data_IF_787991192289
#
_entry.id   IF_787991192289
#
_cell.length_a   1.000
_cell.length_b   1.000
_cell.length_c   1.000
_cell.angle_alpha   90.00
_cell.angle_beta   90.00
_cell.angle_gamma   90.00
#
_symmetry.space_group_name_H-M   'P 1'
#
loop_
_entity.id
_entity.type
_entity.pdbx_description
1 polymer ?
#
# COMPACT_ATOMS: atom_id res chain seq x y z
N UNK A 1 7.88 -15.57 -19.39
CA UNK A 1 8.02 -14.19 -19.13
C UNK A 1 8.23 -13.16 -19.24
N UNK A 2 7.66 -12.04 -20.02
CA UNK A 2 7.75 -10.88 -20.79
C UNK A 2 7.89 -10.19 -19.01
N UNK A 3 9.14 -8.83 -19.22
CA UNK A 3 9.16 -7.88 -18.17
C UNK A 3 9.03 -6.66 -19.18
N UNK A 4 8.86 -5.42 -17.99
CA UNK A 4 8.68 -3.75 -18.56
C UNK A 4 7.66 -3.53 -19.03
N UNK A 5 6.18 -4.17 -18.56
CA UNK A 5 5.17 -4.34 -19.53
C UNK A 5 3.99 -3.83 -18.33
N UNK A 6 2.72 -3.20 -18.78
CA UNK A 6 1.55 -3.06 -18.32
C UNK A 6 0.80 -3.71 -19.13
N UNK A 7 0.11 -4.69 -18.55
CA UNK A 7 -1.35 -5.26 -19.24
C UNK A 7 -2.50 -4.75 -18.76
N UNK A 8 -3.28 -4.49 -20.14
CA UNK A 8 -4.70 -4.02 -20.20
C UNK A 8 -5.55 -5.16 -19.71
N UNK A 9 -5.36 -5.68 -18.19
CA UNK A 9 -6.21 -6.90 -17.97
C UNK A 9 -6.40 -7.12 -16.32
N UNK A 10 -7.27 -7.86 -15.82
CA UNK A 10 -7.47 -8.06 -14.58
C UNK A 10 -5.90 -8.72 -13.98
N UNK A 11 -5.73 -8.40 -12.75
CA UNK A 11 -4.48 -9.08 -11.75
C UNK A 11 -5.32 -10.22 -11.31
N UNK A 12 -6.56 -10.68 -11.16
CA UNK A 12 -6.88 -12.02 -10.62
C UNK A 12 -6.30 -13.15 -10.93
N UNK A 13 -5.68 -13.51 -12.20
CA UNK A 13 -5.17 -14.39 -12.38
C UNK A 13 -3.92 -13.89 -13.64
N UNK A 14 -2.49 -14.53 -13.30
CA UNK A 14 -1.60 -13.89 -13.93
C UNK A 14 -1.04 -15.07 -14.71
N UNK A 15 -1.54 -15.76 -15.47
CA UNK A 15 -1.03 -16.58 -16.66
C UNK A 15 0.57 -16.22 -17.36
N UNK A 16 0.84 -15.11 -17.53
CA UNK A 16 1.82 -14.69 -17.92
C UNK A 16 2.94 -14.72 -17.39
N UNK A 17 2.94 -14.58 -16.02
CA UNK A 17 4.33 -14.34 -14.65
C UNK A 17 4.37 -15.90 -14.31
N UNK A 18 5.58 -15.90 -14.06
CA UNK A 18 5.71 -17.27 -13.88
C UNK A 18 5.69 -17.64 -12.47
N UNK A 19 5.51 -18.79 -11.37
CA UNK A 19 5.87 -18.96 -10.60
C UNK A 19 6.97 -18.62 -9.67
N UNK A 20 6.90 -18.13 -8.72
CA UNK A 20 8.12 -17.23 -7.69
C UNK A 20 9.25 -16.05 -8.88
N UNK A 21 8.46 -15.67 -9.25
CA UNK A 21 9.41 -15.19 -10.51
C UNK A 21 9.46 -13.61 -10.28
N UNK A 22 8.74 -12.76 -9.08
CA UNK A 22 8.42 -11.40 -9.11
C UNK A 22 9.43 -11.42 -7.18
N UNK A 23 10.49 -10.44 -7.47
CA UNK A 23 11.01 -9.97 -6.57
C UNK A 23 9.93 -8.87 -5.40
N UNK A 24 9.14 -7.85 -5.63
CA UNK A 24 8.56 -7.09 -5.03
C UNK A 24 7.40 -6.79 -5.55
N UNK A 25 6.55 -7.08 -4.76
CA UNK A 25 5.35 -6.84 -5.00
C UNK A 25 4.92 -5.14 -4.39
N UNK A 26 4.59 -4.19 -4.87
CA UNK A 26 4.39 -2.67 -4.24
C UNK A 26 2.49 -2.25 -4.72
N UNK A 27 1.52 -2.42 -4.12
CA UNK A 27 0.47 -1.96 -4.46
C UNK A 27 -0.66 -1.76 -4.13
N UNK A 28 -2.11 -0.59 -4.21
CA UNK A 28 -2.92 -0.32 -3.59
C UNK A 28 -4.17 -0.97 -4.23
N UNK A 29 -4.90 -1.37 -3.67
CA UNK A 29 -6.34 -2.21 -4.14
C UNK A 29 -7.65 -0.66 -4.01
N UNK A 30 -8.26 -0.92 -4.99
CA UNK A 30 -9.75 -0.20 -4.95
C UNK A 30 -10.42 -0.38 -3.50
N UNK A 31 -10.00 0.56 -3.05
CA UNK A 31 -11.06 0.23 -1.29
C UNK A 31 -12.44 0.18 -1.55
N UNK A 32 -12.75 -0.69 -0.50
CA UNK A 32 -14.39 -0.67 -0.50
C UNK A 32 -14.83 0.59 -0.29
N UNK A 33 -16.37 0.33 -0.85
CA UNK A 33 -17.27 1.73 -1.16
C UNK A 33 -16.69 3.16 -0.95
N UNK A 34 -15.71 3.06 -1.61
CA UNK A 34 -15.40 4.51 -2.21
C UNK A 34 -15.34 4.97 -3.54
N UNK A 35 -14.81 4.28 -4.29
CA UNK A 35 -14.59 4.99 -5.85
C UNK A 35 -15.50 3.57 -7.09
N UNK A 36 -16.22 4.19 -8.19
CA UNK A 36 -16.63 3.74 -9.33
C UNK A 36 -15.68 3.96 -10.33
N UNK A 37 -15.26 2.59 -10.89
CA UNK A 37 -14.08 3.27 -12.25
C UNK A 37 -14.84 3.05 -13.25
N UNK A 38 -16.24 3.24 -13.76
CA UNK A 38 -16.46 2.59 -15.07
C UNK A 38 -16.76 1.42 -14.94
N UNK A 39 -17.97 1.23 -16.11
CA UNK A 39 -18.21 -0.24 -16.72
C UNK A 39 -16.66 -1.34 -17.01
N UNK A 40 -15.76 -0.56 -17.73
CA UNK A 40 -14.77 -1.43 -18.19
C UNK A 40 -13.70 -1.98 -16.98
N UNK A 41 -14.05 -1.39 -15.49
CA UNK A 41 -13.80 -2.36 -14.46
C UNK A 41 -14.94 -3.55 -13.89
N UNK A 42 -15.47 -3.52 -14.27
CA UNK A 42 -16.64 -4.64 -14.20
C UNK A 42 -15.91 -6.11 -14.49
N UNK A 43 -15.76 -7.02 -13.79
CA UNK A 43 -15.42 -8.28 -13.77
C UNK A 43 -16.46 -9.16 -13.22
N UNK A 44 -16.99 -10.59 -13.33
CA UNK A 44 -17.12 -11.45 -13.03
C UNK A 44 -16.22 -12.59 -11.77
N UNK A 45 -17.10 -12.37 -10.81
CA UNK A 45 -16.12 -13.05 -9.39
C UNK A 45 -17.17 -14.00 -9.26
N UNK A 46 -16.49 -14.93 -8.19
CA UNK A 46 -17.24 -16.40 -7.91
C UNK A 46 -17.47 -17.17 -9.27
N UNK A 47 -18.63 -18.24 -8.73
CA UNK A 47 -18.94 -18.70 -9.88
C UNK A 47 -18.64 -20.60 -9.85
N UNK A 48 -19.10 -20.87 -10.64
CA UNK A 48 -18.77 -22.62 -11.31
C UNK A 48 -18.62 -22.12 -12.54
N UNK A 49 -17.15 -22.90 -13.34
CA UNK A 49 -16.11 -22.32 -14.60
C UNK A 49 -16.96 -22.74 -15.73
N UNK A 50 -18.01 -23.62 -15.64
CA UNK A 50 -18.83 -23.94 -16.72
C UNK A 50 -20.09 -23.06 -17.09
N UNK A 51 -20.46 -21.94 -15.97
CA UNK A 51 -21.67 -21.32 -16.22
C UNK A 51 -21.83 -20.39 -17.55
N UNK A 52 -23.09 -20.04 -17.91
CA UNK A 52 -23.11 -19.13 -19.42
C UNK A 52 -23.48 -18.32 -18.68
N UNK A 53 -23.65 -17.98 -17.57
CA UNK A 53 -23.88 -16.68 -16.48
C UNK A 53 -25.26 -16.06 -17.02
N UNK A 54 -26.81 -16.68 -16.19
CA UNK A 54 -27.52 -15.89 -16.59
C UNK A 54 -28.04 -14.52 -15.39
N UNK A 55 -27.65 -13.32 -16.24
CA UNK A 55 -28.10 -11.95 -14.89
C UNK A 55 -29.46 -11.99 -14.92
N UNK A 56 -29.55 -12.11 -13.36
CA UNK A 56 -31.64 -11.67 -13.19
C UNK A 56 -31.38 -10.61 -13.36
N UNK A 57 -33.33 -10.18 -13.78
CA UNK A 57 -33.61 -9.02 -14.04
C UNK A 57 -33.93 -7.98 -12.72
N UNK A 58 -33.43 -6.76 -12.45
CA UNK A 58 -33.23 -5.95 -11.36
C UNK A 58 -34.82 -6.17 -10.87
N UNK A 59 -35.27 -6.15 -8.92
CA UNK A 59 -36.10 -6.17 -8.39
C UNK A 59 -36.22 -4.97 -8.69
N UNK A 60 -37.45 -4.72 -9.22
CA UNK A 60 -37.83 -3.63 -8.87
C UNK A 60 -39.45 -3.75 -7.97
N UNK A 61 -38.50 -3.28 -6.99
CA UNK A 61 -40.34 -3.46 -5.19
C UNK A 61 -40.59 -1.59 -5.74
N UNK A 62 -42.01 -1.76 -6.54
CA UNK A 62 -43.36 -1.20 -6.45
C UNK A 62 -43.21 -1.00 -5.12
N UNK A 63 -43.20 -0.13 -4.62
CA UNK A 63 -43.88 0.24 -3.68
C UNK A 63 -45.91 0.46 -3.74
N UNK A 64 -46.28 -0.87 -2.72
CA UNK A 64 -48.03 -0.91 -2.96
C UNK A 64 -47.82 -0.38 -1.36
N UNK A 65 -48.48 0.80 -1.26
CA UNK A 65 -48.66 1.26 0.12
C UNK A 65 -48.30 1.45 1.48
N UNK A 66 -48.65 2.38 2.15
CA UNK A 66 -49.95 3.12 2.52
C UNK A 66 -49.33 3.90 3.59
N UNK A 67 -49.95 5.48 3.99
CA UNK A 67 -50.43 5.78 4.95
C UNK A 67 -51.35 7.23 4.39
N UNK A 68 -52.73 6.46 5.07
CA UNK A 68 -53.81 7.39 5.22
C UNK A 68 -54.60 8.70 4.21
N UNK A 69 -55.17 8.58 4.06
CA UNK A 69 -56.19 9.98 3.07
C UNK A 69 -57.11 9.74 1.98
N UNK A 70 -58.27 9.69 2.32
CA UNK A 70 -59.15 10.37 1.30
C UNK A 70 -59.40 9.52 0.22
N UNK A 71 -60.72 9.11 -0.20
CA UNK A 71 -61.52 8.65 -1.02
C UNK A 71 -60.55 8.75 -2.39
N UNK A 72 -61.19 7.08 -2.74
CA UNK A 72 -61.40 6.73 -4.38
C UNK A 72 -62.23 5.47 -4.99
N UNK A 73 -62.94 5.77 -5.61
CA UNK A 73 -64.15 4.38 -5.98
C UNK A 73 -63.15 3.33 -6.80
N UNK A 74 -63.75 2.22 -6.29
CA UNK A 74 -63.58 0.86 -7.04
C UNK A 74 -63.81 1.59 -8.47
N UNK A 75 -62.72 1.30 -9.62
CA UNK A 75 -63.35 0.76 -11.24
C UNK A 75 -62.54 0.16 -11.91
N UNK A 76 -63.06 -1.02 -12.05
CA UNK A 76 -62.54 -1.95 -13.58
C UNK A 76 -60.77 -2.00 -13.88
N UNK A 77 -60.93 -3.45 -14.45
CA UNK A 77 -60.16 -4.28 -15.17
C UNK A 77 -60.53 -3.94 -16.66
N UNK A 78 -59.26 -3.03 -16.85
CA UNK A 78 -58.42 -3.21 -18.13
C UNK A 78 -57.22 -2.52 -18.60
N UNK A 79 -56.57 -3.61 -19.04
CA UNK A 79 -55.27 -3.32 -20.02
C UNK A 79 -53.79 -3.46 -18.58
N UNK A 80 -52.91 -4.20 -18.47
CA UNK A 80 -51.61 -3.93 -18.33
C UNK A 80 -50.92 -3.10 -18.82
N UNK A 81 -50.99 -1.88 -19.02
CA UNK A 81 -49.77 -1.35 -19.48
C UNK A 81 -48.23 -1.58 -19.66
N UNK A 82 -47.84 -2.35 -20.28
CA UNK A 82 -46.32 -3.29 -20.26
C UNK A 82 -45.30 -2.09 -20.27
N UNK A 83 -45.21 -1.57 -19.54
CA UNK A 83 -44.07 -0.41 -19.35
C UNK A 83 -42.58 -0.88 -19.77
N UNK A 84 -42.49 -1.35 -20.80
CA UNK A 84 -40.80 -1.67 -21.16
C UNK A 84 -40.30 -0.85 -20.62
N UNK A 85 -39.66 -0.87 -20.45
CA UNK A 85 -38.54 0.05 -19.39
C UNK A 85 -37.07 -0.50 -19.51
N UNK A 86 -36.08 -1.42 -20.33
CA UNK A 86 -34.97 -1.38 -20.61
C UNK A 86 -34.13 -1.18 -19.08
N UNK A 87 -33.86 -2.27 -18.28
CA UNK A 87 -33.07 -2.31 -17.09
C UNK A 87 -32.17 -2.48 -17.06
N UNK A 88 -30.69 -2.30 -16.46
CA UNK A 88 -29.79 -2.56 -16.28
C UNK A 88 -29.65 -4.07 -15.71
N UNK A 89 -29.19 -4.82 -16.15
CA UNK A 89 -29.26 -6.62 -15.43
C UNK A 89 -28.95 -6.37 -14.05
N UNK A 90 -29.44 -7.67 -13.34
CA UNK A 90 -28.88 -8.02 -12.18
C UNK A 90 -27.37 -8.13 -12.00
N UNK A 91 -26.91 -7.80 -10.87
CA UNK A 91 -25.63 -8.13 -10.50
C UNK A 91 -24.85 -9.80 -10.40
N UNK A 92 -25.77 -10.38 -9.86
CA UNK A 92 -25.71 -11.74 -9.67
C UNK A 92 -26.58 -12.71 -10.48
N UNK A 93 -25.26 -13.84 -10.87
CA UNK A 93 -25.79 -15.25 -11.61
C UNK A 93 -27.23 -15.55 -10.65
N UNK A 94 -27.65 -16.10 -11.37
CA UNK A 94 -28.86 -16.60 -10.88
C UNK A 94 -28.85 -18.60 -11.10
N UNK A 95 -27.69 -18.60 -11.93
CA UNK A 95 -27.10 -20.32 -11.80
C UNK A 95 -26.19 -20.41 -10.94
N UNK A 96 -25.24 -20.06 -10.65
CA UNK A 96 -24.01 -20.03 -10.33
C UNK A 96 -23.84 -19.21 -8.79
N UNK A 97 -24.64 -17.85 -9.16
CA UNK A 97 -24.50 -17.17 -7.63
C UNK A 97 -23.72 -15.99 -7.94
N UNK A 98 -22.75 -16.22 -9.11
CA UNK A 98 -20.92 -15.45 -9.43
C UNK A 98 -21.70 -14.09 -9.18
N UNK A 99 -21.07 -13.16 -9.11
CA UNK A 99 -21.03 -11.75 -9.01
C UNK A 99 -20.35 -10.95 -10.24
N UNK A 100 -21.31 -9.99 -10.90
CA UNK A 100 -20.97 -8.97 -11.94
C UNK A 100 -20.93 -7.42 -11.31
N UNK A 101 -19.48 -6.97 -11.10
CA UNK A 101 -19.21 -5.98 -10.43
C UNK A 101 -17.44 -5.80 -10.48
N UNK A 102 -17.47 -4.33 -9.90
CA UNK A 102 -15.63 -3.88 -10.07
C UNK A 102 -15.27 -4.48 -8.19
N UNK A 103 -14.09 -4.73 -8.31
CA UNK A 103 -13.69 -4.70 -7.53
C UNK A 103 -13.75 -2.88 -6.07
N UNK A 104 -13.94 -3.66 -4.55
CA UNK A 104 -13.90 -2.25 -3.93
C UNK A 104 -15.62 -1.98 -4.22
N UNK A 105 -16.41 -2.30 -5.42
CA UNK A 105 -17.74 -1.91 -4.98
C UNK A 105 -18.97 -3.48 -4.55
N UNK A 106 -18.08 -4.56 -4.37
CA UNK A 106 -19.00 -5.43 -3.77
C UNK A 106 -20.07 -5.46 -2.62
N UNK A 107 -21.30 -5.93 -3.00
CA UNK A 107 -22.21 -5.49 -1.59
C UNK A 107 -22.19 -5.91 -0.03
N UNK A 108 -21.17 -6.29 0.26
CA UNK A 108 -20.87 -6.57 1.80
C UNK A 108 -18.93 -6.38 2.22
N UNK A 109 -18.91 -6.22 2.92
CA UNK A 109 -17.22 -6.07 3.63
C UNK A 109 -16.47 -7.42 3.21
N UNK A 110 -17.38 -8.76 3.64
CA UNK A 110 -17.00 -10.14 3.78
C UNK A 110 -16.82 -10.33 2.29
N UNK A 111 -17.08 -10.52 1.40
CA UNK A 111 -17.08 -10.50 -0.01
C UNK A 111 -16.01 -9.72 -0.56
N UNK A 112 -16.11 -8.78 -0.44
CA UNK A 112 -14.80 -7.65 -0.89
C UNK A 112 -13.56 -7.65 -0.38
N UNK A 113 -13.23 -8.65 0.76
CA UNK A 113 -12.49 -9.56 1.57
C UNK A 113 -11.84 -10.49 0.81
N UNK A 114 -13.23 -11.47 0.77
CA UNK A 114 -12.94 -12.79 0.00
C UNK A 114 -12.40 -12.37 -1.35
N UNK A 115 -12.64 -11.15 -2.28
CA UNK A 115 -12.31 -11.14 -3.71
C UNK A 115 -10.67 -10.78 -3.85
N UNK A 116 -10.24 -9.90 -2.64
CA UNK A 116 -8.64 -9.59 -1.93
C UNK A 116 -7.95 -10.62 -1.82
N UNK A 117 -8.65 -12.17 -0.99
CA UNK A 117 -7.91 -13.12 -0.89
C UNK A 117 -7.72 -13.97 -2.33
N UNK A 118 -8.67 -14.14 -2.98
CA UNK A 118 -8.27 -14.60 -4.61
C UNK A 118 -6.84 -13.91 -5.21
N UNK A 119 -6.95 -12.70 -5.03
CA UNK A 119 -6.23 -11.80 -5.59
C UNK A 119 -4.55 -12.04 -4.84
N UNK A 120 -4.44 -12.23 -3.41
CA UNK A 120 -3.72 -12.11 -2.68
C UNK A 120 -2.51 -13.72 -2.43
N UNK A 121 -4.06 -14.77 -3.20
CA UNK A 121 -3.01 -16.05 -3.31
C UNK A 121 -2.48 -16.14 -4.60
N UNK A 122 -2.52 -15.31 -5.79
CA UNK A 122 -2.24 -14.95 -7.24
C UNK A 122 -0.51 -14.20 -6.39
N UNK A 123 -0.56 -13.44 -5.68
CA UNK A 123 0.47 -12.75 -5.39
C UNK A 123 1.47 -13.75 -4.88
N UNK A 124 0.48 -14.62 -3.79
CA UNK A 124 1.64 -15.45 -3.38
C UNK A 124 2.24 -16.59 -3.96
N UNK A 125 1.23 -16.76 -5.08
CA UNK A 125 2.03 -17.92 -6.26
C UNK A 125 3.56 -16.88 -7.29
N UNK A 126 3.33 -15.85 -7.34
CA UNK A 126 4.17 -14.80 -8.40
C UNK A 126 5.47 -14.74 -7.20
N UNK A 127 5.36 -14.43 -6.74
CA UNK A 127 6.09 -13.89 -5.49
C UNK A 127 7.36 -14.74 -4.85
N UNK A 128 8.68 -14.82 -5.25
CA UNK A 128 9.90 -15.55 -5.00
C UNK A 128 9.49 -15.66 -3.16
N UNK A 129 10.33 -16.90 -3.06
CA UNK A 129 10.25 -17.14 -1.17
C UNK A 129 10.96 -16.51 -0.53
N UNK A 130 11.94 -15.39 -1.56
CA UNK A 130 12.68 -14.14 -1.06
C UNK A 130 11.77 -13.07 -0.79
N UNK A 131 10.76 -12.57 -1.51
CA UNK A 131 10.13 -11.67 -1.85
C UNK A 131 9.45 -11.37 -0.90
N UNK A 132 9.05 -9.91 -1.03
CA UNK A 132 8.23 -8.28 -0.20
C UNK A 132 6.68 -8.34 -1.16
N UNK A 133 6.22 -8.28 -0.61
CA UNK A 133 4.81 -7.34 -0.52
C UNK A 133 4.66 -5.94 0.10
N UNK A 134 4.41 -5.23 -0.13
CA UNK A 134 3.58 -3.59 0.26
C UNK A 134 2.29 -3.23 -0.22
N UNK A 135 1.55 -3.54 0.87
CA UNK A 135 0.14 -3.56 0.60
C UNK A 135 -0.24 -2.10 1.04
N UNK A 136 -0.53 -1.16 0.03
CA UNK A 136 -1.01 0.19 0.88
C UNK A 136 -2.54 0.19 0.66
N UNK A 137 -2.83 0.46 1.83
CA UNK A 137 -4.64 -0.27 2.00
C UNK A 137 -5.60 1.02 3.05
N UNK A 138 -6.16 1.96 2.85
CA UNK A 138 -6.84 2.93 3.77
C UNK A 138 -8.26 2.18 4.48
N UNK A 139 -8.18 3.45 5.50
CA UNK A 139 -9.73 2.39 5.55
C UNK A 139 -10.84 3.17 5.42
N UNK A 140 -12.11 3.19 5.70
CA UNK A 140 -13.46 3.30 5.00
C UNK A 140 -14.26 3.37 6.80
N UNK A 141 -15.69 4.50 6.78
CA UNK A 141 -16.45 4.53 8.06
C UNK A 141 -17.85 3.58 7.35
N UNK A 142 -18.35 3.24 7.73
CA UNK A 142 -19.45 2.40 7.61
C UNK A 142 -20.81 3.26 8.06
N UNK A 143 -21.60 3.29 7.29
CA UNK A 143 -22.78 4.41 6.95
C UNK A 143 -24.32 3.65 7.79
N UNK A 144 -24.35 2.34 8.37
CA UNK A 144 -25.30 1.76 9.06
C UNK A 144 -26.28 1.50 7.37
N UNK A 145 -25.86 1.86 6.45
CA UNK A 145 -26.98 1.02 4.98
C UNK A 145 -26.02 0.22 3.87
N UNK A 146 -25.28 -0.55 4.38
CA UNK A 146 -24.54 -1.41 4.17
C UNK A 146 -23.43 -0.71 2.81
N UNK A 147 -23.35 0.53 3.15
CA UNK A 147 -22.38 1.23 2.43
C UNK A 147 -20.76 1.95 3.50
N UNK A 148 -20.06 2.49 3.34
CA UNK A 148 -19.20 3.28 3.59
C UNK A 148 -18.54 4.66 2.70
N UNK A 149 -18.12 5.31 3.37
CA UNK A 149 -17.98 6.78 3.10
C UNK A 149 -16.25 6.83 3.43
N UNK A 150 -16.02 8.02 2.51
CA UNK A 150 -14.01 8.28 2.66
C UNK A 150 -13.81 8.90 4.28
N UNK A 151 -12.95 9.16 4.68
CA UNK A 151 -12.61 9.81 6.10
C UNK A 151 -12.11 10.76 5.52
N UNK A 152 -11.95 11.48 4.28
CA UNK A 152 -11.13 12.37 3.67
C UNK A 152 -11.82 13.73 2.96
N UNK A 153 -12.91 13.29 2.80
CA UNK A 153 -13.99 14.35 1.89
C UNK A 153 -13.35 14.74 0.69
N UNK A 154 -12.97 13.33 -0.54
CA UNK A 154 -12.76 14.26 -1.47
C UNK A 154 -14.21 14.08 -2.84
N UNK A 155 -14.00 15.32 -3.48
CA UNK A 155 -15.18 15.65 -4.65
C UNK A 155 -16.05 14.66 -4.26
N UNK A 156 -17.49 15.43 -4.14
CA UNK A 156 -18.63 15.03 -4.69
C UNK A 156 -18.23 16.11 -6.06
N UNK A 157 -18.54 15.51 -6.88
CA UNK A 157 -18.46 15.88 -8.59
C UNK A 157 -20.00 16.94 -8.31
N UNK A 158 -19.46 18.63 -8.51
CA UNK A 158 -20.23 19.63 -8.49
C UNK A 158 -21.30 19.31 -9.42
N UNK A 159 -21.68 18.25 -9.93
CA UNK A 159 -22.45 17.71 -11.24
C UNK A 159 -23.66 16.89 -10.27
N UNK A 160 -23.54 16.60 -9.42
CA UNK A 160 -24.12 15.47 -8.51
C UNK A 160 -25.77 16.61 -7.68
N UNK A 161 -25.92 17.89 -8.11
CA UNK A 161 -26.78 18.36 -7.23
C UNK A 161 -28.26 18.39 -8.54
N UNK A 162 -28.11 18.15 -9.25
CA UNK A 162 -29.17 18.02 -10.31
C UNK A 162 -29.86 16.82 -11.03
N UNK A 163 -28.76 15.92 -10.75
CA UNK A 163 -29.43 14.53 -10.87
C UNK A 163 -29.79 14.16 -9.76
N UNK A 164 -31.02 14.28 -9.48
CA UNK A 164 -31.65 12.74 -8.66
C UNK A 164 -31.77 11.82 -8.36
N UNK A 165 -30.72 11.22 -9.54
CA UNK A 165 -30.46 9.46 -10.56
C UNK A 165 -29.53 9.30 -9.78
N UNK A 166 -28.65 9.61 -8.48
CA UNK A 166 -28.03 8.51 -8.62
C UNK A 166 -28.55 7.39 -7.35
N UNK A 167 -28.59 6.27 -8.56
CA UNK A 167 -28.53 4.81 -8.11
C UNK A 167 -28.33 4.11 -7.49
N UNK A 168 -28.77 4.85 -6.30
CA UNK A 168 -29.46 3.14 -4.87
C UNK A 168 -30.84 4.20 -4.73
N UNK A 169 -31.62 2.90 -4.66
CA UNK A 169 -33.07 2.89 -4.16
C UNK A 169 -33.13 3.43 -2.95
N UNK A 170 -33.15 4.22 -2.42
CA UNK A 170 -33.99 4.91 -1.05
C UNK A 170 -35.21 3.68 -0.58
N UNK A 171 -34.96 2.71 -0.78
CA UNK A 171 -35.99 1.74 -0.88
C UNK A 171 -35.57 0.87 0.09
N UNK A 172 -36.65 0.68 1.20
CA UNK A 172 -36.43 -0.45 2.27
C UNK A 172 -36.61 -1.84 1.45
N UNK A 173 -35.57 -2.33 0.96
CA UNK A 173 -35.55 -3.53 0.12
C UNK A 173 -34.40 -3.96 -0.85
N UNK A 174 -33.28 -3.55 -0.57
CA UNK A 174 -32.11 -3.69 -1.04
C UNK A 174 -32.20 -4.98 0.35
N UNK A 175 -31.05 -6.28 0.01
CA UNK A 175 -31.07 -7.25 0.91
C UNK A 175 -30.47 -6.92 2.06
N UNK A 176 -31.11 -5.97 3.00
CA UNK A 176 -30.50 -5.24 3.92
C UNK A 176 -30.95 -6.27 5.48
N UNK A 177 -31.11 -7.52 5.11
CA UNK A 177 -30.83 -8.65 6.25
C UNK A 177 -29.55 -9.01 6.90
N UNK A 178 -28.47 -8.76 5.71
CA UNK A 178 -26.76 -9.29 6.38
C UNK A 178 -26.18 -8.42 6.54
N UNK A 179 -26.03 -7.03 6.86
CA UNK A 179 -25.68 -6.32 6.96
C UNK A 179 -25.60 -5.63 8.52
N UNK A 180 -25.95 -6.54 9.72
CA UNK A 180 -26.27 -6.12 10.82
C UNK A 180 -25.03 -6.11 11.76
N UNK A 181 -23.70 -5.81 11.28
CA UNK A 181 -22.68 -6.91 11.44
C UNK A 181 -21.62 -5.68 11.98
N UNK A 182 -21.62 -4.32 11.80
CA UNK A 182 -21.05 -2.84 12.21
C UNK A 182 -22.00 -1.84 12.81
N UNK A 183 -21.86 -1.24 13.77
CA UNK A 183 -22.50 0.12 13.82
C UNK A 183 -22.16 1.28 12.93
N UNK A 184 -23.10 2.12 12.81
CA UNK A 184 -22.93 2.93 11.87
C UNK A 184 -21.82 4.11 12.83
N UNK A 185 -21.20 4.47 11.60
CA UNK A 185 -20.07 5.55 12.12
C UNK A 185 -19.00 4.80 12.81
N UNK A 186 -18.57 3.55 12.59
CA UNK A 186 -17.63 2.64 12.79
C UNK A 186 -16.08 2.66 11.92
N UNK A 187 -15.28 2.66 11.79
CA UNK A 187 -14.50 2.31 11.23
C UNK A 187 -14.40 0.67 10.76
N UNK A 188 -14.03 0.42 9.22
CA UNK A 188 -14.86 -0.78 8.64
C UNK A 188 -13.51 -1.60 9.82
N UNK A 189 -12.60 -1.49 9.94
CA UNK A 189 -11.29 -1.97 9.22
C UNK A 189 -10.91 -3.12 8.53
N UNK A 190 -11.75 -2.56 6.82
CA UNK A 190 -11.42 -3.41 5.84
C UNK A 190 -9.85 -4.24 5.77
N UNK A 191 -9.36 -3.19 5.69
CA UNK A 191 -7.35 -3.05 5.73
C UNK A 191 -7.43 -4.30 6.81
N UNK A 192 -7.14 -4.30 8.56
CA UNK A 192 -7.06 -4.85 9.55
C UNK A 192 -7.89 -6.38 8.94
N UNK A 193 -8.61 -6.17 8.89
CA UNK A 193 -9.51 -7.80 8.45
C UNK A 193 -8.72 -8.58 7.48
N UNK A 194 -8.48 -7.36 6.29
CA UNK A 194 -8.00 -8.73 5.38
C UNK A 194 -6.39 -9.05 6.03
N UNK A 195 -5.62 -8.09 6.73
CA UNK A 195 -4.11 -8.35 7.09
C UNK A 195 -4.55 -9.50 8.27
N UNK A 196 -5.48 -10.10 8.62
CA UNK A 196 -5.20 -10.91 9.63
C UNK A 196 -6.00 -12.42 9.11
N UNK A 197 -6.52 -12.36 7.81
CA UNK A 197 -7.11 -13.27 7.11
C UNK A 197 -5.81 -13.86 5.97
N UNK A 198 -5.39 -12.72 5.68
CA UNK A 198 -4.00 -12.81 5.25
C UNK A 198 -2.49 -13.74 5.48
N UNK A 199 -2.86 -13.75 7.54
CA UNK A 199 -1.95 -14.32 8.36
C UNK A 199 -2.24 -15.67 8.73
N UNK A 200 -3.83 -15.40 8.75
CA UNK A 200 -4.64 -17.23 9.61
C UNK A 200 -5.35 -17.90 8.48
N UNK A 201 -4.74 -17.31 7.01
CA UNK A 201 -5.70 -17.83 6.07
C UNK A 201 -4.54 -18.59 4.73
N UNK A 202 -3.55 -17.84 4.79
CA UNK A 202 -2.79 -17.57 3.54
C UNK A 202 -1.36 -17.75 4.31
N UNK A 203 -1.15 -17.63 6.00
CA UNK A 203 0.23 -17.73 6.46
C UNK A 203 1.27 -16.62 6.02
N UNK A 204 1.10 -15.57 5.01
CA UNK A 204 1.79 -14.73 5.01
C UNK A 204 2.62 -14.21 6.70
N UNK A 205 3.55 -13.30 6.61
CA UNK A 205 4.26 -12.80 8.05
C UNK A 205 4.11 -11.30 7.61
N UNK A 206 3.62 -10.79 8.41
CA UNK A 206 3.60 -9.01 8.89
C UNK A 206 4.38 -8.71 9.39
N UNK A 207 5.59 -7.73 8.93
CA UNK A 207 6.71 -7.26 9.54
C UNK A 207 6.65 -5.91 10.24
N UNK A 208 5.59 -5.10 9.61
CA UNK A 208 5.54 -3.97 10.09
C UNK A 208 3.85 -3.32 9.34
N UNK A 209 3.40 -2.43 10.36
CA UNK A 209 2.10 -1.73 9.94
C UNK A 209 2.53 -0.01 9.71
N UNK A 210 3.14 -0.13 8.23
CA UNK A 210 3.96 1.70 8.15
C UNK A 210 3.19 2.70 8.21
N UNK A 211 2.88 3.43 8.93
CA UNK A 211 2.33 4.60 9.28
C UNK A 211 2.57 5.76 8.23
N UNK A 212 1.85 5.63 6.67
CA UNK A 212 1.99 6.73 5.96
C UNK A 212 1.27 8.17 6.60
N UNK A 213 1.98 9.50 7.42
CA UNK A 213 1.74 10.11 7.52
C UNK A 213 1.15 11.49 6.67
N UNK A 214 -0.02 11.82 5.99
CA UNK A 214 0.22 12.52 5.24
C UNK A 214 -0.21 13.94 5.87
N UNK A 215 0.83 15.09 6.19
CA UNK A 215 0.79 16.65 6.26
C UNK A 215 -0.14 17.63 6.02
N UNK A 216 -0.62 17.07 4.79
CA UNK A 216 -0.99 17.96 3.92
C UNK A 216 -2.51 17.23 3.30
N UNK A 217 -3.56 16.06 4.49
CA UNK A 217 -4.24 15.46 4.37
C UNK A 217 -5.43 16.22 4.19
N UNK A 218 -6.54 15.94 3.03
CA UNK A 218 -8.00 16.79 3.52
C UNK A 218 -8.28 16.72 4.87
N UNK A 219 -9.07 18.15 5.22
CA UNK A 219 -9.86 18.54 6.31
C UNK A 219 -10.83 17.50 6.40
N UNK A 220 -11.46 17.08 7.06
CA UNK A 220 -12.78 16.47 7.15
C UNK A 220 -13.93 17.20 8.05
N UNK A 221 -15.30 17.47 7.14
CA UNK A 221 -16.22 18.42 7.78
C UNK A 221 -16.98 17.47 8.74
N UNK A 222 -16.05 16.50 9.10
CA UNK A 222 -17.08 15.50 10.59
C UNK A 222 -16.56 16.21 11.74
N UNK A 223 -18.34 16.87 12.84
CA UNK A 223 -17.57 17.08 14.55
C UNK A 223 -17.23 16.99 15.20
N UNK A 224 -17.61 15.38 14.81
CA UNK A 224 -18.19 14.17 15.91
C UNK A 224 -16.49 13.34 16.31
N UNK A 225 -15.89 13.13 14.95
CA UNK A 225 -14.29 12.39 14.74
C UNK A 225 -13.42 13.13 15.00
N UNK A 226 -11.85 12.96 15.00
CA UNK A 226 -10.92 13.21 14.56
C UNK A 226 -10.76 12.85 12.98
N UNK A 227 -10.01 13.73 12.17
CA UNK A 227 -9.57 13.55 10.67
C UNK A 227 -8.68 12.46 10.50
N UNK A 228 -8.53 11.44 9.66
CA UNK A 228 -8.05 10.54 9.59
C UNK A 228 -6.74 11.59 8.73
N UNK A 229 -5.58 11.41 9.50
CA UNK A 229 -4.36 11.65 8.30
C UNK A 229 -3.42 11.36 8.11
N UNK A 230 -3.63 9.78 8.44
CA UNK A 230 -2.97 8.36 7.90
C UNK A 230 -3.34 7.65 7.06
N UNK A 231 -2.51 6.90 6.89
CA UNK A 231 -2.86 5.46 6.09
C UNK A 231 -1.76 4.44 6.28
N UNK A 232 -2.17 3.23 6.86
CA UNK A 232 -1.32 2.03 6.62
C UNK A 232 -0.96 1.37 5.17
N UNK A 233 0.63 1.21 5.31
CA UNK A 233 1.02 0.24 4.38
C UNK A 233 1.81 -0.91 4.81
N UNK A 234 1.28 -1.91 4.55
CA UNK A 234 1.88 -3.18 5.76
C UNK A 234 2.82 -3.51 4.05
N UNK A 235 3.84 -4.03 5.11
CA UNK A 235 4.96 -4.83 4.95
C UNK A 235 4.96 -6.48 5.22
N UNK A 236 4.47 -7.10 4.11
CA UNK A 236 4.21 -8.62 4.21
C UNK A 236 5.15 -9.47 3.58
N UNK A 237 5.97 -10.78 3.92
CA UNK A 237 6.73 -11.63 3.38
C UNK A 237 5.77 -13.26 3.73
N UNK A 238 6.41 -13.81 2.73
CA UNK A 238 6.45 -15.56 2.43
C UNK A 238 6.93 -15.76 4.10
N UNK A 239 8.17 -15.72 3.74
CA UNK A 239 9.00 -16.66 5.19
C UNK A 239 10.07 -15.38 5.77
N UNK A 240 10.51 -16.47 7.11
CA UNK A 240 11.16 -15.52 7.59
C UNK A 240 12.60 -15.11 7.02
N UNK A 241 13.42 -15.85 5.85
CA UNK A 241 14.28 -15.16 5.33
C UNK A 241 13.90 -14.38 4.19
N UNK A 242 13.89 -13.24 4.06
CA UNK A 242 13.47 -12.73 2.43
C UNK A 242 14.25 -11.14 2.46
N UNK A 243 14.83 -10.90 1.49
CA UNK A 243 15.88 -10.18 0.95
C UNK A 243 15.21 -8.41 1.23
N UNK A 244 15.83 -8.09 1.90
CA UNK A 244 15.67 -6.47 2.90
C UNK A 244 17.35 -5.69 2.59
N UNK A 245 17.43 -5.06 2.35
CA UNK A 245 18.12 -3.97 2.48
C UNK A 245 17.86 -2.29 3.23
N UNK A 246 18.38 -2.53 4.27
CA UNK A 246 17.99 -1.26 5.29
C UNK A 246 18.84 -0.46 4.86
N UNK A 247 20.26 -0.71 4.88
CA UNK A 247 21.09 0.52 4.48
C UNK A 247 20.77 1.27 3.18
N UNK A 248 20.00 0.82 2.11
CA UNK A 248 19.54 1.45 1.16
C UNK A 248 18.06 2.90 1.52
N UNK A 249 17.88 2.94 2.44
CA UNK A 249 16.72 3.79 3.08
C UNK A 249 17.12 4.14 4.05
N UNK A 250 18.51 4.33 4.63
CA UNK A 250 18.61 5.12 5.36
C UNK A 250 18.39 7.06 5.50
N UNK A 251 17.53 7.21 7.02
CA UNK A 251 17.77 8.86 6.76
C UNK A 251 19.11 9.28 7.42
N UNK A 252 19.22 10.60 6.96
CA UNK A 252 20.49 11.25 8.07
C UNK A 252 20.22 11.43 9.25
N UNK A 253 21.11 11.44 9.86
CA UNK A 253 21.01 12.12 11.67
C UNK A 253 20.42 13.02 11.73
N UNK A 254 19.90 13.81 12.28
CA UNK A 254 19.12 15.17 12.93
C UNK A 254 20.61 15.45 13.33
N UNK A 255 20.83 17.09 13.41
CA UNK A 255 22.06 17.45 13.62
C UNK A 255 22.06 17.67 15.68
N UNK A 256 21.23 17.80 16.22
CA UNK A 256 21.03 17.31 17.43
C UNK A 256 21.58 16.34 17.94
N UNK A 257 21.30 15.30 17.40
CA UNK A 257 21.26 13.84 17.56
C UNK A 257 23.16 13.69 17.58
N UNK A 258 23.45 13.88 16.83
CA UNK A 258 25.24 14.11 16.63
C UNK A 258 25.80 15.19 17.62
N UNK A 259 25.28 16.11 17.77
CA UNK A 259 25.76 17.09 18.77
C UNK A 259 25.23 16.76 20.24
N UNK A 260 24.32 16.00 20.49
CA UNK A 260 23.97 15.22 21.74
C UNK A 260 25.22 13.86 21.68
N UNK A 261 25.64 13.40 20.92
CA UNK A 261 26.60 11.88 20.54
C UNK A 261 28.07 13.17 20.85
N UNK A 262 27.99 14.05 20.53
CA UNK A 262 29.46 14.61 20.82
C UNK A 262 29.75 15.54 22.24
N UNK A 263 28.50 15.99 22.73
CA UNK A 263 28.49 16.39 23.60
C UNK A 263 27.98 15.31 25.05
N UNK A 264 28.28 14.22 25.03
CA UNK A 264 27.91 13.08 25.78
C UNK A 264 29.13 12.70 26.32
N UNK A 265 29.60 13.39 27.81
CA UNK A 265 30.06 13.37 28.83
C UNK A 265 31.31 14.52 29.35
N UNK A 266 30.27 15.73 28.62
CA UNK A 266 31.06 17.08 29.32
C UNK A 266 30.18 17.93 29.95
N UNK A 267 28.66 17.14 30.43
CA UNK A 267 27.79 17.57 31.95
C UNK A 267 28.12 17.22 33.37
N UNK A 268 28.94 17.44 33.81
CA UNK A 268 29.52 17.07 35.17
C UNK A 268 28.10 17.04 35.75
N UNK A 269 27.59 16.01 35.75
CA UNK A 269 26.27 15.65 36.94
C UNK A 269 27.44 15.58 38.36
N UNK A 270 26.70 16.27 39.62
CA UNK A 270 27.48 15.50 40.33
C UNK A 270 27.18 13.95 41.27
N UNK A 271 27.83 13.39 41.26
CA UNK A 271 28.20 11.76 41.48
C UNK A 271 27.17 11.83 43.36
N UNK A 272 26.49 11.59 43.04
CA UNK A 272 25.69 10.68 43.90
C UNK A 272 26.47 9.34 44.28
N UNK A 273 26.79 9.20 45.31
CA UNK A 273 27.71 8.13 45.97
C UNK A 273 26.77 6.26 45.38
N UNK A 274 25.77 6.24 44.87
CA UNK A 274 25.31 5.11 44.64
C UNK A 274 24.62 4.67 43.88
N UNK A 275 24.97 5.38 42.22
CA UNK A 275 24.84 4.86 40.72
C UNK A 275 25.82 4.38 39.91
N UNK A 276 26.55 3.49 40.82
CA UNK A 276 27.85 2.68 40.14
C UNK A 276 27.43 1.56 39.38
N UNK A 277 26.14 1.54 38.74
CA UNK A 277 26.03 0.76 37.52
C UNK A 277 25.05 0.74 36.69
N UNK A 278 24.47 2.29 36.37
CA UNK A 278 24.02 3.18 35.10
C UNK A 278 25.03 2.94 33.66
N UNK A 279 25.23 1.70 33.58
CA UNK A 279 26.05 1.17 31.96
C UNK A 279 25.95 2.15 31.62
N UNK A 280 26.74 3.16 31.14
CA UNK A 280 26.96 3.97 30.10
C UNK A 280 26.90 3.22 28.85
N UNK A 281 25.89 2.87 28.07
CA UNK A 281 26.03 2.63 26.49
C UNK A 281 25.97 3.77 25.90
N UNK A 282 27.50 3.84 25.31
CA UNK A 282 27.78 5.00 24.56
C UNK A 282 26.89 4.64 23.33
N UNK A 283 26.62 6.07 22.87
CA UNK A 283 25.37 5.93 21.47
C UNK A 283 26.12 6.26 20.51
N UNK A 284 26.34 4.83 19.58
CA UNK A 284 26.70 4.88 18.08
C UNK A 284 26.06 4.80 16.78
N UNK A 285 26.52 5.89 16.33
CA UNK A 285 25.80 6.51 15.20
C UNK A 285 26.34 5.64 14.22
N UNK A 286 25.59 4.96 13.08
CA UNK A 286 25.77 4.38 11.87
C UNK A 286 26.17 5.54 10.72
N UNK A 287 27.13 5.80 10.70
CA UNK A 287 27.77 6.55 9.37
C UNK A 287 26.73 6.60 8.22
N UNK A 288 25.92 5.11 7.83
CA UNK A 288 24.75 5.22 6.54
C UNK A 288 23.62 6.07 7.00
N UNK A 289 23.30 6.42 8.07
CA UNK A 289 22.25 7.07 8.94
C UNK A 289 21.03 6.21 9.91
N UNK A 290 20.25 6.81 10.60
CA UNK A 290 19.11 6.31 10.65
C UNK A 290 18.36 5.10 10.39
N UNK A 291 18.28 3.76 11.34
CA UNK A 291 16.52 3.39 10.57
C UNK A 291 15.55 4.38 10.19
N UNK A 292 14.77 4.42 9.30
CA UNK A 292 13.91 5.41 8.69
C UNK A 292 12.46 5.06 9.87
N UNK A 293 12.46 4.11 10.55
CA UNK A 293 11.22 3.73 11.18
C UNK A 293 9.70 3.42 10.66
N UNK A 294 9.09 3.04 10.99
CA UNK A 294 7.68 2.90 10.33
C UNK A 294 6.69 3.95 10.35
N UNK A 295 6.83 4.94 10.76
CA UNK A 295 6.22 6.25 10.85
C UNK A 295 6.70 7.72 9.72
N UNK A 296 6.33 7.41 8.42
CA UNK A 296 7.02 8.37 7.27
C UNK A 296 5.97 9.06 6.90
N UNK A 297 6.51 10.46 6.87
CA UNK A 297 5.75 11.76 7.48
C UNK A 297 5.94 12.29 5.71
N UNK A 298 5.04 11.68 4.65
CA UNK A 298 5.06 11.92 2.86
C UNK A 298 4.18 12.57 2.78
N UNK A 299 4.20 13.96 2.26
CA UNK A 299 2.76 14.76 1.73
C UNK A 299 2.04 13.98 0.03
N UNK A 300 1.27 14.61 0.35
CA UNK A 300 0.29 13.75 -0.97
C UNK A 300 0.45 14.73 -1.85
N UNK A 301 0.58 14.01 -3.71
CA UNK A 301 1.25 14.74 -4.42
C UNK A 301 0.11 14.40 -5.67
N UNK A 302 -0.43 15.70 -5.98
CA UNK A 302 -1.43 15.63 -7.09
C UNK A 302 -0.73 15.49 -8.44
N UNK A 303 -1.35 14.82 -9.32
CA UNK A 303 -0.67 14.07 -10.58
C UNK A 303 -1.84 14.98 -11.63
N UNK A 304 -1.12 15.90 -12.51
CA UNK A 304 -2.05 17.04 -13.46
C UNK A 304 -2.42 15.88 -14.54
N UNK A 305 -1.80 14.66 -15.01
CA UNK A 305 -2.53 14.18 -15.94
C UNK A 305 -3.50 12.69 -15.56
N UNK A 306 -3.75 12.54 -14.12
CA UNK A 306 -4.81 11.41 -13.80
C UNK A 306 -6.12 12.13 -13.38
N UNK A 307 -6.67 11.34 -14.02
CA UNK A 307 -8.29 11.07 -13.40
C UNK A 307 -8.14 10.22 -12.00
N UNK A 308 -8.07 10.32 -10.77
CA UNK A 308 -7.65 9.62 -9.38
C UNK A 308 -6.74 9.13 -8.74
N UNK A 309 -6.82 8.99 -7.74
CA UNK A 309 -5.90 8.59 -6.41
C UNK A 309 -4.35 8.17 -6.98
N UNK A 310 -3.25 8.64 -7.27
CA UNK A 310 -1.91 8.37 -7.23
C UNK A 310 -1.38 8.17 -6.31
N UNK A 311 -0.78 7.02 -5.36
CA UNK A 311 0.15 7.39 -4.31
C UNK A 311 1.47 7.97 -4.54
N UNK A 312 2.20 8.99 -3.70
CA UNK A 312 3.43 9.80 -3.79
C UNK A 312 4.50 8.92 -4.36
N UNK A 313 5.25 9.47 -5.46
CA UNK A 313 6.66 8.76 -5.68
C UNK A 313 7.79 8.58 -4.57
N UNK A 314 7.71 9.27 -3.32
CA UNK A 314 8.30 9.29 -2.24
C UNK A 314 7.86 7.59 -1.30
N UNK A 315 6.45 7.66 -1.46
CA UNK A 315 6.01 6.30 -0.71
C UNK A 315 6.80 5.16 -1.38
N UNK A 316 6.74 4.79 -2.59
CA UNK A 316 6.70 3.99 -3.47
C UNK A 316 8.63 3.29 -3.24
N UNK A 317 9.48 4.24 -3.49
CA UNK A 317 10.35 4.51 -3.12
C UNK A 317 11.79 3.62 -2.71
N UNK A 318 11.13 3.97 -1.13
CA UNK A 318 11.56 3.15 -0.22
C UNK A 318 11.45 1.49 -0.14
N UNK A 319 10.32 1.17 -0.39
CA UNK A 319 9.92 -0.38 -0.92
C UNK A 319 10.46 -1.10 -2.18
N UNK A 320 10.47 0.30 -3.07
CA UNK A 320 11.55 -0.84 -4.02
C UNK A 320 13.15 -0.68 -3.36
N UNK A 321 13.99 0.38 -2.88
CA UNK A 321 15.41 0.16 -2.65
C UNK A 321 15.20 -1.20 -1.52
N UNK A 322 14.46 -1.18 -0.88
CA UNK A 322 15.02 -1.95 -0.18
C UNK A 322 14.55 -3.25 0.07
N UNK A 323 13.45 -3.52 -0.76
CA UNK A 323 12.79 -5.12 -1.26
C UNK A 323 12.72 -5.50 -2.42
N UNK A 324 13.35 -5.06 -3.58
CA UNK A 324 13.62 -4.93 -4.70
C UNK A 324 15.46 -5.56 -5.28
N UNK A 325 16.02 -6.30 -5.87
CA UNK A 325 17.13 -6.41 -5.88
C UNK A 325 17.42 -5.28 -7.05
N UNK A 326 18.60 -4.95 -6.78
CA UNK A 326 19.72 -4.11 -8.12
C UNK A 326 20.24 -5.46 -8.83
N UNK A 327 20.83 -6.67 -8.65
CA UNK A 327 21.58 -7.36 -8.99
C UNK A 327 20.81 -9.08 -8.58
N UNK A 328 20.37 -9.65 -9.04
CA UNK A 328 19.91 -11.14 -9.38
C UNK A 328 21.01 -11.61 -10.59
N UNK A 329 21.89 -13.02 -10.33
CA UNK A 329 22.58 -14.02 -11.63
C UNK A 329 21.38 -14.40 -11.98
N UNK A 330 22.15 -14.52 -13.69
CA UNK A 330 21.09 -14.78 -13.73
C UNK A 330 21.13 -16.04 -14.72
N UNK A 331 22.29 -17.05 -14.05
CA UNK A 331 22.31 -18.57 -13.43
C UNK A 331 21.23 -19.02 -12.52
N UNK A 332 21.43 -18.35 -11.28
CA UNK A 332 21.37 -19.53 -10.04
C UNK A 332 20.10 -18.44 -9.13
N UNK A 333 19.80 -17.33 -9.91
CA UNK A 333 18.56 -16.60 -9.30
C UNK A 333 19.06 -16.21 -7.94
N UNK A 334 20.18 -16.19 -7.33
CA UNK A 334 20.53 -15.30 -5.97
C UNK A 334 20.48 -13.67 -5.97
N UNK A 335 20.09 -13.30 -5.78
CA UNK A 335 20.44 -12.16 -5.24
C UNK A 335 21.20 -11.74 -4.59
N UNK A 336 22.27 -10.47 -4.75
CA UNK A 336 23.45 -9.99 -4.12
C UNK A 336 22.98 -9.69 -2.83
N UNK A 337 23.78 -9.47 -1.79
CA UNK A 337 23.49 -9.14 -0.48
C UNK A 337 24.30 -8.19 -0.31
N UNK A 338 24.32 -6.71 0.19
CA UNK A 338 25.28 -5.48 0.44
C UNK A 338 26.06 -6.07 1.81
N UNK A 339 27.52 -6.26 1.57
CA UNK A 339 28.64 -6.03 2.96
C UNK A 339 28.74 -4.93 3.51
N UNK A 340 28.57 -4.95 4.18
CA UNK A 340 28.89 -3.72 5.24
C UNK A 340 30.73 -3.95 6.11
N UNK A 341 31.33 -3.26 6.00
CA UNK A 341 32.44 -3.33 7.22
C UNK A 341 31.81 -2.32 8.26
N UNK A 342 32.16 -2.66 9.52
CA UNK A 342 31.51 -2.32 10.70
C UNK A 342 32.69 -2.24 11.96
N UNK A 343 33.95 -0.95 11.31
CA UNK A 343 34.78 -0.95 12.72
C UNK A 343 34.94 0.10 13.77
N UNK A 344 34.96 -0.28 14.85
CA UNK A 344 34.99 0.30 15.94
C UNK A 344 36.34 0.75 16.14
N UNK A 345 36.66 2.04 15.70
CA UNK A 345 38.07 2.45 16.15
C UNK A 345 38.04 3.02 17.82
N UNK A 346 38.71 3.39 18.13
CA UNK A 346 38.84 3.84 20.23
C UNK A 346 40.28 5.03 19.55
N UNK A 347 39.18 6.26 19.46
CA UNK A 347 40.67 7.60 19.10
C UNK A 347 40.89 7.99 20.96
N UNK A 348 42.13 7.76 21.03
CA UNK A 348 42.39 8.22 21.97
C UNK A 348 42.92 9.34 22.32
N UNK A 349 42.44 11.07 22.47
CA UNK A 349 43.12 11.75 22.65
C UNK A 349 44.25 11.84 23.75
N UNK A 350 45.69 12.58 23.04
CA UNK A 350 46.68 12.41 23.72
C UNK A 350 46.69 13.94 23.68
N UNK A 351 46.09 14.61 25.24
CA UNK A 351 46.43 16.01 25.57
C UNK A 351 48.00 15.94 25.78
N UNK A 352 48.63 17.31 25.64
CA UNK A 352 50.40 17.06 25.91
C UNK A 352 49.88 17.51 27.53
N UNK A 353 51.08 17.32 28.29
CA UNK A 353 50.75 17.55 29.58
C UNK A 353 51.07 18.89 29.80
N UNK A 354 50.86 20.00 30.07
CA UNK A 354 51.25 21.11 31.07
C UNK A 354 51.33 21.14 32.14
N UNK A 355 52.58 21.18 32.86
CA UNK A 355 52.74 21.00 34.25
C UNK A 355 52.33 22.15 34.82
N UNK A 356 51.30 22.11 36.26
CA UNK A 356 50.80 22.91 36.76
C UNK A 356 49.57 22.65 37.37
N UNK A 357 48.85 21.47 36.98
CA UNK A 357 47.58 21.06 37.58
C UNK A 357 47.39 19.68 37.84
N UNK A 358 47.30 19.33 39.16
CA UNK A 358 46.93 18.55 39.58
C UNK A 358 45.19 17.77 39.80
N UNK A 359 44.67 17.75 38.44
CA UNK A 359 43.91 16.77 37.75
C UNK A 359 43.86 15.36 37.17
N UNK A 360 43.90 14.55 37.48
CA UNK A 360 43.72 13.37 37.07
C UNK A 360 42.33 13.43 35.78
N UNK A 361 42.67 13.92 34.35
CA UNK A 361 41.18 13.35 33.60
C UNK A 361 42.71 12.23 32.50
N UNK A 362 41.74 10.97 33.00
CA UNK A 362 41.67 10.04 31.98
C UNK A 362 40.95 10.06 30.35
N UNK A 363 42.10 10.81 29.29
CA UNK A 363 41.57 11.27 28.38
C UNK A 363 40.29 10.59 27.98
N UNK A 364 39.36 11.13 27.46
CA UNK A 364 38.03 11.30 26.64
C UNK A 364 38.23 10.01 25.31
N UNK A 365 38.04 9.21 25.29
CA UNK A 365 37.98 7.60 24.62
C UNK A 365 36.51 8.07 23.55
N UNK A 366 37.10 8.93 22.46
CA UNK A 366 36.01 8.49 21.12
C UNK A 366 36.26 7.18 20.25
N UNK A 367 34.65 6.75 20.37
CA UNK A 367 34.63 5.44 19.49
C UNK A 367 34.12 6.30 18.03
N UNK A 368 34.63 6.01 17.05
CA UNK A 368 34.72 6.11 15.94
C UNK A 368 34.27 4.80 15.55
N UNK A 369 32.53 4.62 14.79
CA UNK A 369 32.29 3.76 14.02
C UNK A 369 32.22 3.84 12.46
N UNK A 370 33.00 3.26 11.77
CA UNK A 370 33.02 3.21 10.63
C UNK A 370 32.22 2.19 9.81
N UNK A 371 31.20 2.65 9.71
CA UNK A 371 30.60 1.54 8.65
C UNK A 371 30.41 2.33 7.47
N UNK A 372 31.08 1.11 6.68
CA UNK A 372 30.94 1.84 5.32
C UNK A 372 30.19 0.19 4.14
N UNK A 373 29.65 0.52 2.73
CA UNK A 373 29.11 -0.43 2.18
C UNK A 373 30.78 -1.13 1.44
N UNK A 374 31.38 -2.29 1.75
CA UNK A 374 32.68 -2.45 1.09
C UNK A 374 32.60 -3.12 -0.43
N UNK A 375 31.42 -3.59 -0.63
CA UNK A 375 30.90 -4.49 -1.56
C UNK A 375 29.47 -5.04 -1.55
N UNK A 376 29.27 -6.26 -2.48
CA UNK A 376 28.37 -7.18 -2.91
C UNK A 376 28.67 -8.63 -2.70
N UNK A 377 27.88 -9.41 -2.09
CA UNK A 377 28.13 -10.67 -2.42
C UNK A 377 28.20 -11.07 -3.74
N UNK A 378 28.98 -12.18 -3.99
CA UNK A 378 29.00 -12.95 -5.19
C UNK A 378 28.99 -14.37 -5.19
N UNK A 379 28.01 -15.18 -6.14
CA UNK A 379 27.60 -16.05 -6.25
C UNK A 379 28.64 -16.92 -7.17
N UNK A 380 29.77 -16.77 -7.56
CA UNK A 380 30.67 -16.75 -8.78
C UNK A 380 30.08 -17.82 -9.58
N UNK A 381 29.21 -17.82 -10.34
CA UNK A 381 28.14 -18.22 -11.64
C UNK A 381 28.89 -17.65 -12.79
N UNK A 382 29.86 -16.39 -12.72
CA UNK A 382 29.98 -15.43 -13.49
C UNK A 382 28.87 -15.46 -14.78
N UNK A 383 27.86 -15.19 -14.90
CA UNK A 383 26.73 -15.36 -15.79
C UNK A 383 26.24 -14.19 -15.99
N UNK A 384 26.62 -13.01 -15.31
CA UNK A 384 26.05 -11.87 -15.21
C UNK A 384 24.90 -11.77 -14.66
N UNK A 385 24.38 -10.13 -14.39
CA UNK A 385 23.20 -9.98 -13.30
C UNK A 385 22.19 -9.03 -14.07
N UNK A 386 20.84 -9.75 -13.92
CA UNK A 386 19.66 -8.91 -13.84
C UNK A 386 19.63 -8.10 -12.89
N UNK A 387 17.98 -6.96 -13.31
CA UNK A 387 17.98 -6.41 -11.96
C UNK A 387 16.46 -7.08 -11.79
N UNK A 388 15.93 -7.11 -10.26
CA UNK A 388 14.87 -7.42 -9.86
C UNK A 388 13.75 -7.13 -10.28
N UNK A 389 12.40 -8.02 -10.49
CA UNK A 389 11.22 -7.34 -10.66
C UNK A 389 9.85 -7.26 -9.80
N UNK A 390 9.55 -5.70 -9.85
CA UNK A 390 9.00 -5.20 -9.26
C UNK A 390 7.43 -5.34 -9.97
N UNK A 391 6.52 -5.94 -8.86
CA UNK A 391 5.12 -6.01 -9.49
C UNK A 391 3.91 -4.98 -8.96
N UNK A 392 3.14 -4.27 -9.93
CA UNK A 392 1.70 -3.82 -9.28
C UNK A 392 0.45 -4.26 -9.92
N UNK A 393 -0.63 -4.71 -9.19
CA UNK A 393 -1.25 -5.39 -9.56
C UNK A 393 -2.76 -4.17 -9.86
N UNK A 394 -2.40 -2.89 -9.37
CA UNK A 394 -3.20 -2.09 -9.40
C UNK A 394 -2.87 -0.90 -10.01
N UNK A 395 -2.20 -0.64 -10.94
CA UNK A 395 -1.03 0.06 -11.64
C UNK A 395 -1.69 1.41 -11.54
N UNK A 396 -2.81 1.87 -12.22
CA UNK A 396 -3.37 2.98 -12.34
C UNK A 396 -2.70 3.80 -13.44
N UNK A 397 -2.32 4.93 -12.97
CA UNK A 397 -1.17 6.09 -13.73
C UNK A 397 0.64 5.56 -13.30
N UNK A 398 0.20 4.27 -13.22
CA UNK A 398 1.85 3.67 -12.70
C UNK A 398 2.60 3.96 -12.11
N UNK A 399 2.72 5.02 -11.20
CA UNK A 399 3.80 5.42 -9.97
C UNK A 399 5.05 4.37 -10.02
N UNK A 400 4.33 2.92 -9.54
CA UNK A 400 5.01 2.12 -9.21
C UNK A 400 6.07 1.26 -10.20
N UNK A 401 5.58 1.36 -11.64
CA UNK A 401 6.54 1.24 -12.80
C UNK A 401 7.36 2.30 -13.40
N UNK A 402 6.74 3.36 -13.21
CA UNK A 402 7.64 4.91 -13.25
C UNK A 402 9.09 4.54 -12.38
N UNK A 403 8.74 4.33 -11.23
CA UNK A 403 10.04 4.42 -9.83
C UNK A 403 10.78 3.37 -9.80
N UNK A 404 9.98 2.32 -10.61
CA UNK A 404 11.06 0.49 -10.26
C UNK A 404 11.85 1.30 -11.89
N UNK A 405 11.53 1.61 -13.04
CA UNK A 405 11.82 1.93 -13.83
C UNK A 405 13.21 2.89 -13.65
N UNK A 406 13.03 4.00 -12.67
CA UNK A 406 13.61 4.91 -12.24
C UNK A 406 14.95 4.73 -11.30
N UNK A 407 14.67 3.63 -10.33
CA UNK A 407 15.53 2.61 -10.02
C UNK A 407 16.26 1.79 -10.19
N UNK A 408 16.40 1.67 -11.70
CA UNK A 408 17.11 0.18 -12.73
C UNK A 408 16.18 -1.24 -12.36
N UNK A 409 14.75 -0.81 -11.64
CA UNK A 409 14.27 -2.55 -11.64
C UNK A 409 13.33 -2.75 -12.44
N UNK A 410 13.07 -4.24 -13.05
CA UNK A 410 12.46 -4.34 -14.23
C UNK A 410 10.73 -4.49 -13.62
N UNK A 411 9.55 -4.22 -14.14
CA UNK A 411 8.19 -4.18 -13.59
C UNK A 411 7.45 -4.92 -14.55
N UNK A 412 6.38 -5.00 -13.72
CA UNK A 412 5.44 -5.38 -14.31
C UNK A 412 4.45 -4.96 -13.61
N UNK A 413 3.30 -4.63 -14.65
CA UNK A 413 1.90 -4.09 -14.36
C UNK A 413 0.39 -4.43 -15.00
N UNK A 414 -0.41 -4.71 -14.19
CA UNK A 414 -1.98 -4.72 -14.29
C UNK A 414 -3.09 -3.56 -14.27
N UNK A 415 -3.50 -3.79 -14.66
CA UNK A 415 -4.57 -2.14 -15.00
C UNK A 415 -5.74 -2.49 -16.02
N UNK A 416 -6.99 -2.34 -15.19
CA UNK A 416 -7.98 -2.71 -15.73
C UNK A 416 -8.88 -2.17 -16.78
N UNK A 417 -8.83 -0.81 -16.52
CA UNK A 417 -9.36 0.32 -17.27
C UNK A 417 -8.68 0.87 -18.48
N UNK A 418 -9.06 0.10 -19.08
CA UNK A 418 -8.01 0.56 -20.23
C UNK A 418 -7.99 2.17 -20.94
N UNK A 419 -8.15 3.72 -20.61
CA UNK A 419 -7.93 4.45 -20.47
C UNK A 419 -6.85 5.37 -19.54
N UNK A 420 -6.16 4.14 -18.66
CA UNK A 420 -5.16 4.53 -18.19
C UNK A 420 -3.71 4.05 -18.81
N UNK A 421 -4.07 3.37 -19.68
CA UNK A 421 -3.13 2.60 -19.91
C UNK A 421 -1.60 3.55 -20.93
N UNK A 422 -2.60 4.75 -21.76
CA UNK A 422 -1.74 5.36 -22.05
C UNK A 422 -1.20 6.46 -21.27
N UNK A 423 -1.73 7.14 -20.34
CA UNK A 423 -1.47 7.52 -18.84
C UNK A 423 0.05 6.77 -18.46
N UNK A 424 -0.09 5.98 -18.57
CA UNK A 424 0.68 5.22 -17.71
C UNK A 424 2.44 4.92 -18.65
N UNK A 425 1.84 4.55 -19.92
CA UNK A 425 2.36 4.57 -21.03
C UNK A 425 4.02 5.89 -20.62
N UNK A 426 3.02 7.20 -21.24
CA UNK A 426 3.69 8.44 -21.22
C UNK A 426 4.12 8.72 -19.73
N UNK A 427 3.92 8.38 -18.82
CA UNK A 427 4.65 8.47 -17.63
C UNK A 427 5.96 7.92 -17.97
N UNK A 428 6.03 6.41 -18.14
CA UNK A 428 7.22 4.97 -18.58
C UNK A 428 8.05 6.33 -19.38
N UNK A 429 7.52 7.20 -20.70
CA UNK A 429 8.42 7.80 -21.25
C UNK A 429 8.90 8.58 -20.68
N UNK A 430 8.90 9.61 -19.93
CA UNK A 430 9.36 10.33 -19.46
C UNK A 430 10.41 10.20 -18.17
N UNK A 431 10.53 8.72 -17.54
CA UNK A 431 11.81 7.98 -16.91
C UNK A 431 12.53 8.08 -17.79
N UNK A 432 14.07 8.59 -17.29
CA UNK A 432 15.37 8.03 -18.67
C UNK A 432 15.92 7.33 -17.72
N UNK A 433 16.70 6.45 -18.12
CA UNK A 433 17.85 5.43 -17.13
C UNK A 433 18.78 6.43 -16.73
N UNK A 434 18.85 7.42 -17.23
CA UNK A 434 20.05 8.42 -16.63
C UNK A 434 20.27 8.24 -14.95
N UNK A 435 20.65 7.23 -14.52
CA UNK A 435 20.79 7.15 -12.92
C UNK A 435 22.12 8.35 -12.23
N UNK A 436 20.91 9.40 -11.43
CA UNK A 436 21.57 9.82 -10.94
C UNK A 436 21.85 9.35 -9.57
N UNK A 437 23.09 9.10 -8.49
CA UNK A 437 23.06 8.41 -7.28
C UNK A 437 22.52 9.05 -6.52
N UNK A 438 21.86 10.49 -6.51
CA UNK A 438 21.53 11.37 -5.66
C UNK A 438 19.95 11.01 -5.20
N UNK A 439 19.22 10.02 -5.88
CA UNK A 439 17.71 9.51 -5.73
C UNK A 439 17.81 9.52 -3.82
N UNK A 440 18.83 9.05 -3.08
CA UNK A 440 18.68 9.47 -1.57
C UNK A 440 17.85 10.91 -1.61
N UNK A 441 19.05 11.89 -2.13
CA UNK A 441 19.06 13.30 -1.46
C UNK A 441 17.94 13.67 -2.23
N UNK A 442 17.33 13.41 -3.39
CA UNK A 442 15.97 13.85 -3.85
C UNK A 442 14.42 13.29 -2.90
N UNK A 443 14.45 11.58 -2.56
CA UNK A 443 13.76 11.21 -2.36
C UNK A 443 13.31 10.29 -0.51
N UNK A 444 15.02 10.47 -0.23
CA UNK A 444 15.18 9.87 0.85
C UNK A 444 15.92 10.69 2.68
#
# INVERSE_FOLDING_TARGET
MQTNIIYNKSSVSMPEVDDNSVDCIITSPPYWGLRDYGEGANQVWGGVLECEHQWGDKLVVRERGSVAGSTAQVRNQTNPKIARTHSKRGQFCQICGAWYGQLGLEPTLEMYIEHLLIITLECKRVLKPTGVMWWNHGDCYFTGKGSCNNPGGGNKSWQSWNDRKAIFPRGRGAPNRMSKEMPAKCLALQNYRLIIRLIDEQGWILRNDVTWNKPNGMPSSAKDRLTNKHEPVFFLVKNKKYWFDLDAIREKHKQETIDRKDNWGREKKPAFEDDMAYQMKKVYLNPSGKNPGDVWTIPTQPYPEAHFATFPEKLVIRPILSSCPEWICRKCGKARLRITNTQREVENSKRQWEKGTMRNYKGERWNVTNHKTIGWTDCKCNAGWRPGITLDLFAGSGTTLAMAKRCRRQFIGYEIVKSYIPLTRKRLEKEDTMFNRDLKEQFI
#
